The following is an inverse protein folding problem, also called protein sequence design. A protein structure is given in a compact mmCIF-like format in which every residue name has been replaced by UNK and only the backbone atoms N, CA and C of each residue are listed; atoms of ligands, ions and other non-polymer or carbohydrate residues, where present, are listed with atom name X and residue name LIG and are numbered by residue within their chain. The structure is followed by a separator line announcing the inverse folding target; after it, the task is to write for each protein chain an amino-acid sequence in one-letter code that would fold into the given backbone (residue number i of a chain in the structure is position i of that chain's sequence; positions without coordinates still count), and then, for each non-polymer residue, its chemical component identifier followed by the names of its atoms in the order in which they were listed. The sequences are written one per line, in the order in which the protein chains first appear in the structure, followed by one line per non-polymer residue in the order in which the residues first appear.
data_IF_882506505518
#
_entry.id   IF_882506505518
#
_cell.length_a   1.000
_cell.length_b   1.000
_cell.length_c   1.000
_cell.angle_alpha   90.00
_cell.angle_beta   90.00
_cell.angle_gamma   90.00
#
_symmetry.space_group_name_H-M   'P 1'
#
loop_
_entity.id
_entity.type
_entity.pdbx_description
1 polymer ?
#
# COMPACT_ATOMS: atom_id res chain seq x y z
N UNK A 1 6.68 17.18 30.18
CA UNK A 1 5.48 18.69 29.76
C UNK A 1 6.50 19.41 29.76
N UNK A 2 6.14 20.92 29.10
CA UNK A 2 6.58 21.90 28.78
C UNK A 2 5.47 22.91 28.10
N UNK A 3 5.69 23.91 29.15
CA UNK A 3 4.98 25.72 28.53
C UNK A 3 3.38 25.20 29.21
N UNK A 4 2.67 25.87 28.67
CA UNK A 4 1.12 26.48 29.21
C UNK A 4 -0.05 25.31 28.39
N UNK A 5 -1.19 24.94 29.24
CA UNK A 5 -1.76 23.90 28.61
C UNK A 5 -2.72 24.54 27.91
N UNK A 6 -3.26 25.60 27.72
CA UNK A 6 -4.16 26.36 27.65
C UNK A 6 -3.46 26.76 25.70
N UNK A 7 -2.38 27.20 26.09
CA UNK A 7 -1.77 27.85 24.61
C UNK A 7 -1.69 26.51 24.14
N UNK A 8 -1.40 25.19 24.33
CA UNK A 8 -1.43 24.17 23.38
C UNK A 8 -2.72 23.57 23.05
N UNK A 9 -3.55 23.88 23.88
CA UNK A 9 -4.92 23.66 23.36
C UNK A 9 -5.33 24.42 22.21
N UNK A 10 -5.04 25.83 22.04
CA UNK A 10 -5.50 27.06 21.39
C UNK A 10 -4.72 26.56 20.10
N UNK A 11 -3.40 26.05 20.44
CA UNK A 11 -2.60 25.98 18.84
C UNK A 11 -3.53 24.60 18.42
N UNK A 12 -3.98 23.87 19.29
CA UNK A 12 -4.62 22.43 18.84
C UNK A 12 -5.51 22.65 18.18
N UNK A 13 -6.73 23.55 18.44
CA UNK A 13 -7.96 23.47 18.25
C UNK A 13 -7.87 24.58 17.12
N UNK A 14 -6.88 25.03 16.29
CA UNK A 14 -7.00 25.48 15.29
C UNK A 14 -7.43 24.39 14.08
N UNK A 15 -7.21 22.91 14.44
CA UNK A 15 -8.07 21.73 13.52
C UNK A 15 -9.34 21.79 13.51
N UNK A 16 -9.82 22.34 14.26
CA UNK A 16 -11.27 22.11 14.12
C UNK A 16 -11.91 22.81 12.91
N UNK A 17 -11.02 23.65 11.78
CA UNK A 17 -11.63 24.13 10.58
C UNK A 17 -11.92 23.15 9.29
N UNK A 18 -12.68 23.82 8.69
CA UNK A 18 -12.79 22.42 7.50
C UNK A 18 -11.84 21.70 6.60
N UNK A 19 -10.89 22.97 6.30
CA UNK A 19 -10.04 22.10 5.62
C UNK A 19 -8.75 22.02 6.05
N UNK A 20 -8.91 21.70 7.56
CA UNK A 20 -7.78 21.06 8.43
C UNK A 20 -8.58 20.03 8.82
N UNK A 21 -9.20 19.08 8.52
CA UNK A 21 -10.01 17.99 8.78
C UNK A 21 -9.32 16.73 8.49
N UNK A 22 -8.96 16.65 7.30
CA UNK A 22 -7.78 15.40 7.43
C UNK A 22 -6.38 15.76 8.53
N UNK A 23 -5.97 16.83 8.63
CA UNK A 23 -5.01 16.74 9.90
C UNK A 23 -5.34 16.68 11.31
N UNK A 24 -6.51 17.07 11.67
CA UNK A 24 -7.20 16.51 13.26
C UNK A 24 -7.56 14.85 13.08
N UNK A 25 -7.64 14.39 11.71
CA UNK A 25 -7.69 12.78 11.90
C UNK A 25 -6.07 12.28 12.16
N UNK A 26 -5.53 12.99 11.84
CA UNK A 26 -4.09 12.76 12.18
C UNK A 26 -3.85 12.77 13.83
N UNK A 27 -4.13 13.97 14.19
CA UNK A 27 -3.80 14.26 15.50
C UNK A 27 -4.99 13.10 16.03
N UNK A 28 -6.35 12.69 15.74
CA UNK A 28 -6.62 11.71 16.64
C UNK A 28 -6.19 10.51 16.83
N UNK A 29 -5.27 10.30 16.04
CA UNK A 29 -4.63 8.92 15.73
C UNK A 29 -3.32 8.92 17.07
N UNK A 30 -2.85 10.12 17.21
CA UNK A 30 -2.30 9.98 18.42
C UNK A 30 -2.78 9.81 19.60
N UNK A 31 -4.13 9.85 19.79
CA UNK A 31 -4.88 9.46 21.46
C UNK A 31 -5.70 8.02 20.83
N UNK A 32 -5.38 7.64 19.36
CA UNK A 32 -6.06 6.45 19.11
C UNK A 32 -4.74 5.13 19.44
N UNK A 33 -3.73 6.05 19.44
CA UNK A 33 -2.45 4.46 19.52
C UNK A 33 -2.62 4.06 21.03
N UNK A 34 -3.12 4.28 22.09
CA UNK A 34 -2.97 3.34 23.17
C UNK A 34 -4.33 2.27 23.00
N UNK A 35 -5.08 2.96 22.10
CA UNK A 35 -6.44 1.91 22.22
C UNK A 35 -6.42 1.08 20.96
N UNK A 36 -5.10 0.71 20.02
CA UNK A 36 -5.04 0.60 18.93
C UNK A 36 -4.98 -1.49 19.33
N UNK A 37 -4.16 -1.76 20.26
CA UNK A 37 -4.30 -3.34 21.03
C UNK A 37 -5.87 -3.60 21.26
N UNK A 38 -6.86 -2.86 21.47
CA UNK A 38 -8.12 -3.46 21.65
C UNK A 38 -9.05 -3.77 20.84
N UNK A 39 -8.69 -2.93 19.46
CA UNK A 39 -9.46 -2.84 18.56
C UNK A 39 -9.63 -4.28 17.82
N UNK A 40 -10.82 -4.95 17.26
CA UNK A 40 -10.66 -5.94 16.77
C UNK A 40 -10.05 -7.41 17.45
N UNK A 41 -10.34 -7.31 18.25
CA UNK A 41 -10.68 -8.54 19.32
C UNK A 41 -8.74 -8.85 19.63
N UNK A 42 -8.06 -7.85 19.22
CA UNK A 42 -6.64 -7.99 19.16
C UNK A 42 -5.60 -8.33 18.72
N UNK A 43 -6.37 -8.38 17.40
CA UNK A 43 -5.79 -9.42 15.93
C UNK A 43 -5.34 -8.01 14.84
N UNK A 44 -4.87 -7.20 15.55
CA UNK A 44 -4.96 -6.16 14.52
C UNK A 44 -3.70 -4.83 14.99
N UNK A 45 -2.36 -5.34 14.91
CA UNK A 45 -1.60 -4.68 15.50
C UNK A 45 -1.02 -3.31 14.64
N UNK A 46 -1.80 -3.01 13.98
CA UNK A 46 -1.22 -1.68 13.29
C UNK A 46 -1.79 -1.06 11.59
N UNK A 47 -1.10 0.28 11.90
CA UNK A 47 -1.91 0.90 10.37
C UNK A 47 -0.95 1.82 9.99
N UNK A 48 -0.68 2.23 8.65
CA UNK A 48 0.11 3.34 8.43
C UNK A 48 -0.98 4.26 7.66
N UNK A 49 -0.87 5.41 8.20
CA UNK A 49 -1.44 6.62 7.67
C UNK A 49 -0.58 7.78 7.19
N UNK A 50 -1.09 7.85 5.75
CA UNK A 50 0.19 8.38 5.43
C UNK A 50 -0.12 10.17 4.81
N UNK A 51 0.17 11.36 5.05
CA UNK A 51 -0.42 12.33 4.26
C UNK A 51 0.73 12.98 3.29
N UNK A 52 0.31 13.17 1.62
CA UNK A 52 0.46 13.04 0.77
C UNK A 52 0.52 14.85 0.33
N UNK A 53 1.49 15.25 0.01
CA UNK A 53 1.38 17.15 -0.21
C UNK A 53 2.90 17.11 -1.06
N UNK A 54 3.01 17.23 -2.70
CA UNK A 54 3.70 17.68 -4.03
C UNK A 54 4.19 18.85 -2.94
N UNK A 55 3.76 19.88 -3.03
CA UNK A 55 4.30 21.34 -2.64
C UNK A 55 4.87 21.18 -0.80
N UNK A 56 5.89 22.19 -0.82
CA UNK A 56 6.35 22.77 0.64
C UNK A 56 5.47 23.19 0.88
N UNK A 57 5.45 23.62 2.46
CA UNK A 57 4.27 24.72 3.51
C UNK A 57 2.69 24.44 3.17
N UNK A 58 2.62 22.85 2.83
CA UNK A 58 1.40 22.32 3.49
C UNK A 58 0.77 21.67 4.51
N UNK A 59 2.15 22.23 5.73
CA UNK A 59 1.92 22.08 7.14
C UNK A 59 2.30 20.43 7.54
N UNK A 60 2.61 19.52 6.39
CA UNK A 60 3.40 18.24 6.98
C UNK A 60 3.69 17.81 8.48
N UNK A 61 5.44 18.19 8.13
CA UNK A 61 5.61 18.61 9.32
C UNK A 61 5.47 18.91 10.39
N UNK A 62 4.52 20.06 10.76
CA UNK A 62 3.50 20.66 11.82
C UNK A 62 2.41 19.51 11.92
N UNK A 63 2.17 18.92 11.20
CA UNK A 63 1.01 18.20 11.59
C UNK A 63 1.70 16.68 12.48
N UNK A 64 2.68 15.99 12.31
CA UNK A 64 3.72 15.34 13.11
C UNK A 64 4.20 15.82 14.44
N UNK A 65 4.17 17.10 14.17
CA UNK A 65 5.17 18.18 15.47
C UNK A 65 3.83 18.01 16.52
N UNK A 66 2.58 18.57 15.80
CA UNK A 66 1.03 18.34 16.76
C UNK A 66 1.08 17.21 17.76
N UNK A 67 0.85 16.45 16.16
CA UNK A 67 0.76 14.73 17.46
C UNK A 67 1.67 14.70 18.45
N UNK A 68 2.83 14.53 17.86
CA UNK A 68 3.60 14.02 18.87
C UNK A 68 3.60 15.17 20.43
N UNK A 69 3.23 16.60 20.04
CA UNK A 69 3.28 17.14 21.38
C UNK A 69 2.20 16.90 22.30
N UNK A 70 1.36 15.69 22.00
CA UNK A 70 0.60 15.07 22.98
C UNK A 70 1.37 14.28 23.71
N UNK A 71 2.60 13.70 23.72
CA UNK A 71 3.82 12.65 24.15
C UNK A 71 4.58 13.44 24.93
N UNK A 72 5.31 14.48 24.36
CA UNK A 72 6.58 15.25 24.90
C UNK A 72 7.11 16.08 23.75
N UNK A 73 8.50 16.35 23.75
CA UNK A 73 8.94 17.08 22.71
C UNK A 73 8.40 16.67 21.15
N UNK A 74 8.01 17.61 20.57
CA UNK A 74 7.40 17.59 19.53
C UNK A 74 8.51 16.90 18.05
N UNK A 75 9.73 17.58 18.02
CA UNK A 75 10.84 17.14 17.63
C UNK A 75 11.75 16.03 17.52
N UNK A 76 11.88 15.95 18.78
CA UNK A 76 12.63 14.47 19.61
C UNK A 76 11.97 13.21 18.77
N UNK A 77 11.11 12.87 18.57
CA UNK A 77 9.26 12.32 18.76
C UNK A 77 9.26 11.40 17.01
N UNK A 78 9.68 12.28 15.98
CA UNK A 78 9.89 12.71 14.52
C UNK A 78 10.95 11.06 14.26
N UNK A 79 10.71 10.22 13.58
CA UNK A 79 11.22 9.53 13.25
C UNK A 79 12.06 10.29 11.75
N UNK A 80 13.20 9.59 10.97
CA UNK A 80 13.38 9.95 10.21
C UNK A 80 13.86 8.32 9.16
N UNK A 81 13.48 8.85 7.76
CA UNK A 81 13.10 7.96 7.13
C UNK A 81 14.79 6.90 6.53
N UNK A 82 16.09 7.89 6.62
CA UNK A 82 16.86 7.21 6.58
C UNK A 82 17.58 6.76 7.77
N UNK A 83 16.69 6.70 9.54
CA UNK A 83 17.13 5.05 10.33
C UNK A 83 17.19 3.90 9.94
N UNK A 84 17.78 3.37 10.72
CA UNK A 84 18.27 2.03 10.01
C UNK A 84 17.22 1.28 10.41
N UNK A 85 17.08 -0.20 10.15
CA UNK A 85 15.85 -1.16 10.04
C UNK A 85 16.09 -1.11 11.62
N UNK A 86 17.24 -1.49 12.60
CA UNK A 86 17.13 -1.96 13.89
C UNK A 86 16.63 -0.94 14.44
N UNK A 87 17.06 0.99 14.28
CA UNK A 87 16.93 1.46 15.07
C UNK A 87 15.33 1.91 14.96
N UNK A 88 14.40 1.90 13.89
CA UNK A 88 13.23 1.79 13.29
C UNK A 88 12.42 1.33 14.68
N UNK A 89 12.94 -0.64 14.56
CA UNK A 89 12.12 -1.73 15.25
C UNK A 89 12.29 -1.48 16.94
N UNK A 90 13.36 -0.70 17.36
CA UNK A 90 13.70 -0.69 18.81
C UNK A 90 12.96 0.64 19.42
N UNK A 91 13.01 1.66 18.31
CA UNK A 91 11.65 2.30 18.73
C UNK A 91 10.53 2.13 18.82
N UNK A 92 9.87 1.52 17.65
CA UNK A 92 8.22 1.27 17.33
C UNK A 92 8.10 0.09 18.72
N UNK A 93 9.31 -0.84 19.73
CA UNK A 93 8.98 -1.49 20.41
C UNK A 93 8.98 -0.75 21.81
N UNK A 94 9.58 0.53 22.01
CA UNK A 94 10.07 1.74 22.75
C UNK A 94 8.73 2.14 23.34
N UNK A 95 8.42 2.50 21.86
CA UNK A 95 6.80 3.28 21.81
C UNK A 95 5.33 2.44 22.24
N UNK A 96 5.65 1.35 21.82
CA UNK A 96 4.86 0.43 22.23
C UNK A 96 3.06 0.67 21.93
N UNK A 97 2.55 1.49 22.56
CA UNK A 97 1.36 1.94 22.25
C UNK A 97 0.81 3.63 22.10
N UNK A 98 2.14 4.26 21.45
CA UNK A 98 1.82 5.52 21.63
C UNK A 98 2.11 5.60 19.79
N UNK A 99 1.55 6.70 18.98
CA UNK A 99 1.84 6.59 17.69
C UNK A 99 2.71 7.26 17.24
N UNK A 100 4.04 6.44 16.55
CA UNK A 100 4.92 7.40 16.32
C UNK A 100 4.69 7.85 14.77
N UNK A 101 6.04 9.17 14.19
CA UNK A 101 5.75 10.15 13.05
C UNK A 101 6.90 9.66 12.13
N UNK A 102 6.54 9.28 11.07
CA UNK A 102 8.00 9.77 9.82
C UNK A 102 7.62 10.38 9.09
N UNK A 103 8.72 11.22 8.85
CA UNK A 103 8.63 12.87 7.88
C UNK A 103 9.11 11.89 6.33
N UNK A 104 9.12 12.26 5.57
CA UNK A 104 9.10 12.46 4.37
C UNK A 104 9.77 10.23 3.74
N UNK A 105 8.77 9.67 4.09
CA UNK A 105 8.71 8.31 4.24
C UNK A 105 8.81 7.86 2.67
N UNK A 106 8.44 8.56 1.57
CA UNK A 106 8.46 7.71 0.12
C UNK A 106 10.23 8.29 -0.10
N UNK A 107 11.44 8.89 0.76
CA UNK A 107 12.61 8.83 0.03
C UNK A 107 13.00 7.38 0.81
N UNK A 108 12.20 6.56 1.23
CA UNK A 108 12.52 5.69 1.83
C UNK A 108 12.84 4.59 0.24
N UNK A 109 13.78 3.74 0.08
CA UNK A 109 13.79 2.38 -0.86
C UNK A 109 12.58 1.82 -0.54
N UNK A 110 12.18 1.23 -2.07
CA UNK A 110 10.61 0.51 -2.13
C UNK A 110 10.75 -0.79 -1.39
N UNK A 111 11.97 -1.57 -1.54
CA UNK A 111 11.76 -2.48 -0.57
C UNK A 111 11.71 -2.65 1.02
N UNK A 112 12.27 -1.39 1.78
CA UNK A 112 12.16 -1.22 2.87
C UNK A 112 10.83 -0.48 3.18
N UNK A 113 10.55 -0.01 2.16
CA UNK A 113 9.09 0.64 2.79
C UNK A 113 7.94 -0.74 2.53
N UNK A 114 8.59 -1.78 1.87
CA UNK A 114 7.02 -2.48 1.76
C UNK A 114 7.82 -3.37 3.23
N UNK A 115 8.83 -4.03 3.94
CA UNK A 115 8.73 -4.33 4.68
C UNK A 115 8.52 -3.55 5.75
N UNK A 116 8.65 -2.13 6.14
CA UNK A 116 8.24 -1.79 6.97
C UNK A 116 6.78 -1.62 6.88
N UNK A 117 5.97 -1.52 6.10
CA UNK A 117 4.53 -1.65 6.24
C UNK A 117 4.21 -2.87 7.04
N UNK A 118 4.53 -3.89 6.69
CA UNK A 118 4.74 -5.68 7.42
C UNK A 118 4.69 -5.54 8.88
N UNK A 119 6.46 -4.86 9.03
CA UNK A 119 6.67 -4.71 10.48
C UNK A 119 5.75 -3.95 11.29
N UNK A 120 4.80 -2.81 10.86
CA UNK A 120 4.43 -2.14 11.58
C UNK A 120 2.85 -2.87 12.14
N UNK A 121 2.38 -3.50 11.16
CA UNK A 121 1.12 -4.58 10.75
C UNK A 121 1.41 -5.90 11.56
N UNK A 122 2.51 -6.20 11.61
CA UNK A 122 2.88 -7.83 12.60
C UNK A 122 2.95 -7.29 13.85
N UNK A 123 2.77 -5.92 14.53
CA UNK A 123 2.98 -5.64 15.83
C UNK A 123 4.40 -6.48 16.58
N UNK A 124 5.22 -7.34 16.07
CA UNK A 124 6.26 -7.68 16.82
C UNK A 124 7.83 -7.43 16.10
N UNK A 125 9.12 -7.15 16.48
CA UNK A 125 10.39 -7.42 16.31
C UNK A 125 10.54 -8.70 14.99
N UNK A 126 11.64 -8.60 14.38
CA UNK A 126 12.32 -10.26 13.96
C UNK A 126 13.27 -10.84 15.40
N UNK A 127 12.27 -12.03 15.49
CA UNK A 127 13.30 -12.97 16.11
C UNK A 127 15.34 -13.27 15.79
N UNK A 128 15.53 -13.61 16.75
CA UNK A 128 17.02 -13.42 16.51
C UNK A 128 17.95 -14.84 17.49
N UNK A 129 18.55 -15.67 16.69
CA UNK A 129 19.05 -16.57 17.61
C UNK A 129 20.44 -15.57 17.94
N UNK A 130 20.63 -16.51 19.59
CA UNK A 130 21.75 -15.97 20.52
C UNK A 130 23.02 -16.62 20.01
N UNK A 131 23.98 -15.83 19.06
CA UNK A 131 25.31 -16.07 18.92
C UNK A 131 26.43 -16.99 19.59
N UNK A 132 25.80 -17.32 20.71
CA UNK A 132 26.89 -17.70 22.23
C UNK A 132 26.20 -19.01 22.21
N UNK A 133 25.05 -18.91 22.05
CA UNK A 133 23.73 -20.14 23.09
C UNK A 133 23.65 -21.21 21.68
N UNK A 134 23.46 -20.56 21.06
CA UNK A 134 22.80 -21.62 19.57
C UNK A 134 21.03 -22.05 19.66
N UNK A 135 20.66 -20.77 20.61
CA UNK A 135 18.91 -20.74 20.78
C UNK A 135 18.52 -19.59 20.77
N UNK A 136 17.08 -19.47 19.91
CA UNK A 136 16.47 -18.13 19.64
C UNK A 136 16.08 -17.33 21.08
N UNK A 137 16.74 -16.25 20.93
CA UNK A 137 16.44 -14.87 21.82
C UNK A 137 15.39 -14.71 22.09
N UNK A 138 14.85 -14.55 22.70
CA UNK A 138 13.57 -13.90 23.56
C UNK A 138 13.33 -12.78 22.88
N UNK A 139 12.37 -12.60 21.69
CA UNK A 139 12.21 -11.00 21.54
C UNK A 139 10.87 -10.58 22.16
N UNK A 140 11.39 -9.32 23.12
CA UNK A 140 10.74 -8.66 23.55
C UNK A 140 9.79 -7.51 23.09
N UNK A 141 10.53 -7.29 21.94
CA UNK A 141 10.15 -6.00 21.27
C UNK A 141 8.63 -6.39 20.67
N UNK A 142 7.53 -5.88 20.85
CA UNK A 142 6.09 -5.86 21.12
C UNK A 142 5.79 -4.48 20.67
N UNK A 143 5.12 -4.12 19.62
CA UNK A 143 3.57 -3.24 19.43
C UNK A 143 2.45 -3.47 19.22
N UNK A 144 1.41 -2.32 19.18
CA UNK A 144 0.04 -2.45 18.48
C UNK A 144 -0.24 -1.07 18.60
N UNK A 145 0.30 0.00 17.23
CA UNK A 145 0.24 0.80 16.72
C UNK A 145 0.01 1.35 15.33
N UNK A 146 -0.96 2.79 15.18
CA UNK A 146 -1.07 3.27 13.92
C UNK A 146 0.29 4.31 13.76
N UNK A 147 0.71 4.65 12.83
CA UNK A 147 1.69 4.92 12.63
C UNK A 147 1.02 6.43 11.57
N UNK A 148 1.80 7.66 11.59
CA UNK A 148 1.60 8.63 10.59
C UNK A 148 2.55 8.87 10.66
N UNK A 149 3.19 8.96 8.77
CA UNK A 149 3.97 9.48 8.00
C UNK A 149 3.91 10.55 6.91
N UNK A 150 4.48 11.25 6.72
CA UNK A 150 4.11 12.18 4.98
C UNK A 150 4.85 12.32 4.17
N UNK A 151 4.88 12.57 3.02
CA UNK A 151 5.39 12.50 2.02
C UNK A 151 4.67 12.98 0.90
N UNK A 152 6.02 13.21 0.19
CA UNK A 152 6.02 14.11 -1.47
C UNK A 152 5.19 13.32 -2.81
N UNK A 153 5.20 12.13 -2.50
CA UNK A 153 4.36 11.42 -3.51
C UNK A 153 3.52 9.78 -2.64
N UNK A 154 2.97 9.41 -3.75
CA UNK A 154 1.98 8.24 -3.02
C UNK A 154 3.23 7.02 -2.51
N UNK A 155 3.07 6.58 -1.72
CA UNK A 155 3.74 5.10 -1.49
C UNK A 155 3.20 4.24 -2.33
N UNK A 156 2.02 4.23 -2.57
CA UNK A 156 1.30 3.32 -4.10
C UNK A 156 2.21 2.87 -5.32
N UNK A 157 2.66 4.24 -5.58
CA UNK A 157 3.62 4.58 -7.14
C UNK A 157 4.75 4.30 -6.30
N UNK A 158 5.50 4.45 -4.73
CA UNK A 158 6.64 3.59 -5.05
C UNK A 158 6.87 2.35 -5.04
N UNK A 159 5.74 1.89 -4.49
CA UNK A 159 5.24 0.52 -4.60
C UNK A 159 4.97 -0.34 -5.89
N UNK A 160 4.81 0.54 -7.03
CA UNK A 160 4.39 -0.11 -7.90
C UNK A 160 5.43 -0.55 -8.81
N UNK A 161 6.52 0.40 -8.05
CA UNK A 161 8.14 0.23 -9.10
C UNK A 161 8.69 -0.92 -8.85
N UNK A 162 8.68 -1.97 -8.20
CA UNK A 162 9.04 -3.27 -7.21
C UNK A 162 7.83 -4.09 -7.75
N UNK A 163 6.69 -4.19 -7.39
CA UNK A 163 5.62 -5.00 -7.38
C UNK A 163 4.76 -4.67 -8.48
N UNK A 164 4.07 -5.32 -9.27
CA UNK A 164 3.41 -5.64 -10.43
C UNK A 164 1.68 -5.22 -9.30
N UNK A 165 1.76 -6.02 -7.89
CA UNK A 165 0.42 -5.91 -7.60
C UNK A 165 0.75 -6.21 -5.95
N UNK A 166 0.97 -4.76 -5.15
CA UNK A 166 1.60 -4.36 -3.70
C UNK A 166 -0.04 -4.49 -3.05
N UNK A 167 -1.17 -5.61 -3.12
CA UNK A 167 -2.45 -5.18 -2.46
C UNK A 167 -2.40 -5.24 -1.36
N UNK A 168 -1.83 -6.02 -0.43
CA UNK A 168 -1.28 -7.05 0.64
C UNK A 168 -0.77 -5.55 1.22
N UNK A 169 0.16 -4.55 0.72
CA UNK A 169 0.63 -3.58 1.50
C UNK A 169 -0.62 -2.22 1.27
N UNK A 170 -1.15 -2.20 0.38
CA UNK A 170 -2.39 -1.15 0.05
C UNK A 170 -3.27 -1.15 0.75
N UNK A 171 -3.64 -2.15 1.63
CA UNK A 171 -4.67 -2.84 2.44
C UNK A 171 -4.27 -2.10 3.67
N UNK A 172 -3.23 -2.09 3.95
CA UNK A 172 -2.15 -1.89 5.83
C UNK A 172 -2.64 0.17 5.54
N UNK A 173 -2.66 0.56 4.91
CA UNK A 173 -2.23 2.05 4.45
C UNK A 173 -3.47 2.64 4.27
N UNK A 174 -3.56 3.65 4.45
CA UNK A 174 -4.83 4.96 4.38
C UNK A 174 -3.77 6.06 3.63
N UNK A 175 -4.05 6.51 2.77
CA UNK A 175 -3.37 8.02 2.14
C UNK A 175 -4.41 9.08 1.87
N UNK A 176 -3.75 9.88 2.03
CA UNK A 176 -4.72 11.43 1.46
C UNK A 176 -3.97 12.17 1.57
N UNK A 177 -4.21 12.86 0.52
CA UNK A 177 -3.52 14.01 0.09
C UNK A 177 -4.37 15.40 0.58
N UNK A 178 -3.35 16.28 1.33
CA UNK A 178 -3.59 17.22 2.26
C UNK A 178 -3.93 18.35 0.94
N UNK A 179 -5.37 18.92 1.15
CA UNK A 179 -5.88 20.04 0.51
C UNK A 179 -4.86 21.02 1.15
N UNK A 180 -4.49 22.19 -0.04
CA UNK A 180 -3.93 23.46 0.32
C UNK A 180 -5.20 24.08 1.23
N UNK A 181 -4.39 24.39 2.24
CA UNK A 181 -5.23 25.51 3.09
C UNK A 181 -5.36 26.81 2.67
N UNK A 182 -6.87 26.92 2.19
CA UNK A 182 -7.15 28.15 1.72
C UNK A 182 -7.01 29.22 2.48
N UNK A 183 -7.23 29.35 3.56
CA UNK A 183 -6.16 30.32 5.02
C UNK A 183 -4.90 30.67 5.02
N UNK A 184 -4.21 29.65 4.49
CA UNK A 184 -3.06 29.51 4.45
C UNK A 184 -2.06 31.08 4.06
N UNK A 185 -2.62 31.53 5.15
CA UNK A 185 -1.18 32.91 6.01
C UNK A 185 -0.10 32.39 6.16
N UNK A 186 1.01 31.70 5.59
CA UNK A 186 2.64 31.37 5.97
C UNK A 186 2.84 32.37 7.00
N UNK A 187 2.94 33.36 7.18
CA UNK A 187 2.99 34.09 8.49
C UNK A 187 2.24 33.64 9.92
N UNK A 188 1.15 33.75 10.19
CA UNK A 188 0.30 33.60 11.17
C UNK A 188 0.72 31.91 10.86
N UNK A 189 0.61 30.99 10.24
CA UNK A 189 0.63 29.37 10.55
C UNK A 189 1.88 29.38 11.35
N UNK A 190 3.11 29.73 10.56
CA UNK A 190 4.56 29.95 11.06
C UNK A 190 4.48 29.57 12.70
N UNK A 191 3.55 31.61 13.01
CA UNK A 191 3.87 31.67 14.32
C UNK A 191 2.84 31.40 15.03
N UNK A 192 1.69 30.90 14.10
CA UNK A 192 0.78 29.99 15.41
C UNK A 192 1.05 28.42 15.75
N UNK A 193 1.76 27.53 14.74
CA UNK A 193 1.92 26.01 14.76
C UNK A 193 3.39 26.23 15.72
N UNK A 194 4.46 27.25 15.48
CA UNK A 194 5.88 27.89 16.44
C UNK A 194 5.45 27.24 17.36
N UNK A 195 4.63 27.76 17.64
CA UNK A 195 4.77 27.89 19.71
C UNK A 195 4.53 26.35 20.08
N UNK A 196 4.07 25.58 19.48
CA UNK A 196 4.14 23.83 19.68
C UNK A 196 5.41 23.54 20.30
N UNK A 197 6.65 24.01 19.72
CA UNK A 197 7.65 23.58 20.28
C UNK A 197 8.27 24.22 22.10
N UNK A 198 7.19 25.00 22.40
CA UNK A 198 7.55 25.44 24.06
C UNK A 198 6.25 25.17 24.31
N UNK A 199 5.43 24.41 24.27
CA UNK A 199 4.13 24.16 24.99
C UNK A 199 3.24 22.55 24.16
N UNK A 200 3.75 21.75 25.22
CA UNK A 200 3.71 20.20 25.10
C UNK A 200 3.62 19.21 25.86
N UNK A 201 3.71 18.02 25.90
CA UNK A 201 3.14 16.34 27.12
C UNK A 201 2.32 16.69 28.06
N UNK A 202 0.96 17.72 27.95
CA UNK A 202 -0.24 17.87 28.89
C UNK A 202 -1.01 17.27 28.57
N UNK A 203 -1.23 16.50 27.00
CA UNK A 203 -2.68 15.83 26.93
C UNK A 203 -2.19 14.01 27.51
N UNK A 204 -1.24 13.44 27.27
CA UNK A 204 -1.26 12.26 27.61
C UNK A 204 -1.45 11.71 29.01
N UNK A 205 -0.82 12.67 30.09
CA UNK A 205 -1.26 11.70 31.15
C UNK A 205 -2.57 11.82 31.88
N UNK A 206 -3.36 12.79 31.33
CA UNK A 206 -4.98 12.96 31.90
C UNK A 206 -5.65 11.87 31.03
N UNK A 207 -5.20 11.64 29.84
CA UNK A 207 -6.03 10.82 28.88
C UNK A 207 -5.49 9.30 29.27
N UNK A 208 -4.35 8.97 29.34
CA UNK A 208 -3.82 7.62 29.94
C UNK A 208 -4.70 7.35 31.19
N UNK A 209 -4.74 7.82 32.28
CA UNK A 209 -5.25 7.77 33.51
C UNK A 209 -6.68 7.47 33.12
N UNK A 210 -7.91 8.01 32.52
CA UNK A 210 -8.93 8.03 32.11
C UNK A 210 -9.16 6.37 31.32
N UNK A 211 -8.48 6.44 30.20
CA UNK A 211 -8.02 5.26 29.73
C UNK A 211 -8.19 3.29 30.85
N UNK A 212 -7.32 4.13 31.65
CA UNK A 212 -7.02 2.58 32.44
C UNK A 212 -7.77 2.75 33.84
N UNK A 213 -8.37 3.66 33.81
CA UNK A 213 -9.31 3.50 35.37
C UNK A 213 -10.68 3.06 34.47
N UNK A 214 -10.98 3.54 33.32
CA UNK A 214 -12.01 2.89 32.44
C UNK A 214 -12.38 2.36 31.68
N UNK A 215 -10.93 0.89 31.46
CA UNK A 215 -10.79 0.56 30.51
C UNK A 215 -12.05 -0.44 30.13
N UNK A 216 -12.88 -1.13 30.84
CA UNK A 216 -14.14 -1.66 30.03
C UNK A 216 -15.17 -0.65 29.46
N UNK A 217 -15.48 0.08 29.94
CA UNK A 217 -15.79 1.47 29.12
C UNK A 217 -15.38 2.14 28.03
N UNK A 218 -14.12 1.69 28.11
CA UNK A 218 -13.45 2.73 26.50
C UNK A 218 -13.07 1.60 25.95
N UNK A 219 -13.50 0.07 26.14
CA UNK A 219 -13.09 -0.95 25.45
C UNK A 219 -14.52 -0.96 24.41
N UNK A 220 -15.63 -0.58 25.55
CA UNK A 220 -16.87 -0.86 24.90
C UNK A 220 -16.99 0.18 24.05
N UNK A 221 -16.76 1.54 24.42
CA UNK A 221 -17.45 2.69 23.10
C UNK A 221 -16.18 2.48 21.96
N UNK A 222 -14.62 1.78 21.87
CA UNK A 222 -14.04 1.51 20.86
C UNK A 222 -14.84 0.71 19.85
N UNK A 223 -15.37 -0.59 21.04
CA UNK A 223 -16.34 -1.94 19.64
C UNK A 223 -17.76 -1.45 18.84
N UNK A 224 -18.22 -0.07 20.09
CA UNK A 224 -19.70 0.48 19.29
C UNK A 224 -18.96 1.31 18.09
N UNK A 225 -18.09 2.13 18.16
CA UNK A 225 -17.27 3.67 16.95
C UNK A 225 -16.67 2.06 16.16
N UNK A 226 -16.32 1.28 16.02
CA UNK A 226 -15.83 0.38 14.68
C UNK A 226 -17.24 -0.42 14.57
N UNK A 227 -17.90 -0.90 14.86
CA UNK A 227 -19.02 -1.24 14.42
C UNK A 227 -19.55 -0.31 13.33
N UNK A 228 -20.33 1.16 14.17
CA UNK A 228 -20.82 2.14 13.73
C UNK A 228 -19.35 2.26 11.95
N UNK A 229 -18.72 2.26 12.26
CA UNK A 229 -17.57 2.58 10.67
C UNK A 229 -17.90 1.56 9.97
N UNK A 230 -17.70 0.70 10.54
CA UNK A 230 -18.06 -0.94 9.06
C UNK A 230 -19.10 -0.94 9.07
N UNK A 231 -20.52 -0.40 9.45
CA UNK A 231 -21.77 -0.37 8.80
C UNK A 231 -21.75 1.21 7.94
N UNK A 232 -21.33 2.28 8.41
CA UNK A 232 -20.83 3.79 7.72
C UNK A 232 -20.10 3.58 6.34
N UNK A 233 -19.20 3.21 6.29
CA UNK A 233 -18.45 2.96 5.26
C UNK A 233 -18.79 1.51 4.64
N UNK A 234 -19.72 0.69 4.86
CA UNK A 234 -19.40 -0.35 4.49
C UNK A 234 -18.22 -1.20 3.97
N UNK A 235 -17.30 -1.66 5.08
CA UNK A 235 -16.33 -2.00 5.47
C UNK A 235 -16.57 -3.91 4.52
N UNK A 236 -15.53 -3.81 3.92
CA UNK A 236 -14.99 -5.25 3.65
C UNK A 236 -13.81 -6.04 4.22
N UNK A 237 -14.23 -6.87 4.29
CA UNK A 237 -13.53 -7.96 5.20
C UNK A 237 -11.78 -7.95 4.84
N UNK A 238 -11.41 -7.79 3.88
CA UNK A 238 -10.24 -7.08 3.61
C UNK A 238 -9.33 -5.46 3.68
N UNK A 239 -10.52 -4.55 4.40
CA UNK A 239 -10.33 -3.30 4.56
C UNK A 239 -10.40 -3.42 6.18
N UNK A 240 -10.49 -4.02 7.03
CA UNK A 240 -10.25 -4.36 8.19
C UNK A 240 -9.26 -3.11 8.88
N UNK A 241 -8.11 -3.21 8.70
CA UNK A 241 -7.05 -2.58 8.96
C UNK A 241 -7.73 -0.29 9.29
N UNK A 242 -8.36 0.01 7.72
CA UNK A 242 -8.74 0.90 7.56
C UNK A 242 -10.01 1.61 8.54
N UNK A 243 -10.99 0.20 8.61
CA UNK A 243 -11.67 0.59 9.54
C UNK A 243 -11.13 0.42 11.02
N UNK A 244 -10.55 -0.51 11.69
CA UNK A 244 -9.56 -0.26 13.00
C UNK A 244 -8.89 1.36 13.17
N UNK A 245 -7.89 1.38 12.22
CA UNK A 245 -7.51 2.83 12.29
C UNK A 245 -8.85 4.33 12.62
N UNK A 246 -9.61 4.23 12.12
CA UNK A 246 -10.93 5.07 11.75
C UNK A 246 -11.78 4.95 13.20
N UNK A 247 -11.69 4.26 13.70
CA UNK A 247 -12.61 3.63 14.99
C UNK A 247 -11.75 3.82 16.50
N UNK A 248 -10.40 3.43 15.82
CA UNK A 248 -9.37 3.85 17.26
C UNK A 248 -8.65 5.65 17.36
N UNK A 249 -9.00 6.27 16.05
CA UNK A 249 -9.17 7.53 16.18
C UNK A 249 -9.87 8.48 16.43
N UNK A 250 -11.30 8.16 16.31
CA UNK A 250 -12.90 8.85 16.50
C UNK A 250 -12.69 8.69 17.72
N UNK A 251 -12.60 7.37 18.63
CA UNK A 251 -12.67 6.73 19.59
C UNK A 251 -11.50 7.63 20.85
N UNK A 252 -10.16 7.83 20.06
CA UNK A 252 -9.69 8.74 20.85
C UNK A 252 -9.73 10.41 21.10
N UNK A 253 -10.07 10.60 19.90
CA UNK A 253 -10.51 12.10 19.76
C UNK A 253 -12.06 12.40 20.63
N UNK A 254 -12.78 11.34 20.78
CA UNK A 254 -14.00 11.70 21.49
C UNK A 254 -13.38 11.45 23.23
N UNK A 255 -13.09 10.66 23.57
CA UNK A 255 -12.74 10.74 25.04
C UNK A 255 -11.53 11.99 24.84
N UNK A 256 -10.51 12.33 24.73
CA UNK A 256 -9.74 13.55 24.76
C UNK A 256 -11.01 14.77 24.79
N UNK A 257 -11.82 15.04 23.61
CA UNK A 257 -12.68 15.96 23.80
C UNK A 257 -13.79 15.95 24.88
N UNK A 258 -13.85 14.77 25.47
CA UNK A 258 -14.75 14.71 26.88
C UNK A 258 -14.25 15.03 27.85
N UNK A 259 -12.43 14.98 27.79
CA UNK A 259 -11.62 15.30 29.08
C UNK A 259 -11.37 17.07 28.73
N UNK A 260 -11.74 17.25 28.28
CA UNK A 260 -11.48 18.83 27.97
C UNK A 260 -10.01 18.73 27.08
N UNK A 261 -9.17 18.34 26.72
CA UNK A 261 -8.07 18.25 25.66
C UNK A 261 -8.29 19.16 24.64
N UNK A 262 -9.11 18.99 23.79
CA UNK A 262 -9.74 19.76 22.48
C UNK A 262 -10.72 20.00 22.60
N UNK A 263 -11.30 21.09 21.74
CA UNK A 263 -12.65 21.16 21.32
C UNK A 263 -13.19 20.82 19.60
N UNK A 264 -12.15 20.26 18.86
CA UNK A 264 -12.72 19.77 17.61
C UNK A 264 -13.53 19.09 17.19
N UNK A 265 -14.24 19.39 16.32
CA UNK A 265 -15.68 18.65 16.24
C UNK A 265 -15.62 17.06 16.05
N UNK A 266 -16.19 16.52 16.27
CA UNK A 266 -15.90 14.71 15.95
C UNK A 266 -16.86 14.73 14.92
N UNK A 267 -17.89 14.97 14.02
CA UNK A 267 -19.06 14.76 13.34
C UNK A 267 -18.08 14.92 11.84
N UNK A 268 -17.56 16.05 11.26
CA UNK A 268 -16.89 16.27 10.52
C UNK A 268 -15.93 15.23 10.54
N UNK A 269 -14.63 14.96 11.42
CA UNK A 269 -13.72 13.88 11.32
C UNK A 269 -14.40 12.45 10.49
N UNK A 270 -15.48 12.27 11.43
CA UNK A 270 -15.87 10.94 11.10
C UNK A 270 -16.48 11.19 9.76
N UNK A 271 -16.94 12.14 9.06
CA UNK A 271 -17.24 12.02 7.68
C UNK A 271 -16.20 11.72 6.75
N UNK A 272 -15.28 12.92 7.12
CA UNK A 272 -14.06 12.32 6.40
C UNK A 272 -13.12 11.14 6.58
N UNK A 273 -13.48 10.32 7.88
CA UNK A 273 -13.06 8.85 7.61
C UNK A 273 -13.95 8.04 7.00
N UNK A 274 -15.29 8.24 6.44
CA UNK A 274 -15.78 7.17 5.25
C UNK A 274 -15.44 7.67 4.12
N UNK A 275 -15.51 9.14 3.76
CA UNK A 275 -15.11 9.63 2.64
C UNK A 275 -13.33 8.98 2.23
N UNK A 276 -12.42 8.69 3.08
CA UNK A 276 -11.20 8.59 3.24
C UNK A 276 -11.31 7.23 2.81
N UNK A 277 -12.02 6.17 3.46
CA UNK A 277 -11.74 4.81 3.03
C UNK A 277 -12.48 4.71 1.37
N UNK A 278 -14.07 5.43 1.44
CA UNK A 278 -14.68 5.48 0.05
C UNK A 278 -13.45 5.62 -1.34
N UNK A 279 -12.74 6.84 -0.97
CA UNK A 279 -11.36 7.42 -2.02
C UNK A 279 -10.41 6.41 -2.07
N UNK A 280 -10.15 5.68 -0.83
CA UNK A 280 -8.62 4.39 -0.81
C UNK A 280 -9.73 3.28 -1.86
N UNK A 281 -10.46 3.19 -0.80
CA UNK A 281 -11.17 1.99 -2.23
C UNK A 281 -10.81 1.79 -3.24
N UNK A 282 -11.85 3.05 -3.88
CA UNK A 282 -11.72 3.68 -5.62
C UNK A 282 -10.54 3.98 -6.26
N UNK A 283 -9.07 4.68 -5.49
CA UNK A 283 -8.12 4.47 -5.80
C UNK A 283 -7.58 2.95 -5.81
N UNK A 284 -7.99 2.10 -5.56
CA UNK A 284 -6.98 0.91 -5.30
C UNK A 284 -7.80 0.16 -6.04
N UNK A 285 -9.00 0.08 -6.50
CA UNK A 285 -9.92 -0.62 -7.32
C UNK A 285 -8.83 -0.31 -8.95
N UNK A 286 -8.77 0.81 -8.88
CA UNK A 286 -7.85 1.29 -10.21
C UNK A 286 -6.42 0.52 -10.22
N UNK A 287 -6.53 -0.13 -9.16
CA UNK A 287 -5.01 -1.12 -8.75
C UNK A 287 -4.78 -2.36 -8.22
N UNK A 288 -5.74 -2.75 -7.60
CA UNK A 288 -6.56 -4.31 -7.61
C UNK A 288 -6.71 -4.71 -8.89
N UNK A 289 -5.66 -5.70 -8.89
CA UNK A 289 -5.71 -6.42 -9.76
C UNK A 289 -6.62 -7.21 -10.06
N UNK A 290 -7.98 -6.73 -11.33
CA UNK A 290 -8.45 -7.64 -12.13
C UNK A 290 -7.66 -8.83 -12.19
N UNK A 291 -7.39 -10.35 -11.71
CA UNK A 291 -6.50 -11.17 -11.84
C UNK A 291 -6.42 -11.61 -13.67
N UNK A 292 -7.71 -11.17 -14.23
CA UNK A 292 -7.59 -10.69 -15.64
C UNK A 292 -6.38 -10.01 -16.44
N UNK A 293 -5.90 -9.53 -15.81
CA UNK A 293 -4.78 -7.85 -16.07
C UNK A 293 -3.28 -8.90 -16.24
N UNK A 294 -3.74 -10.06 -14.96
CA UNK A 294 -1.94 -10.67 -14.57
C UNK A 294 -0.82 -11.48 -15.98
N UNK A 295 -2.44 -11.91 -16.56
CA UNK A 295 -1.35 -12.56 -18.02
C UNK A 295 -1.09 -11.55 -18.98
N UNK A 296 -1.85 -10.43 -18.99
CA UNK A 296 -1.80 -9.09 -19.73
C UNK A 296 -0.11 -8.65 -19.73
N UNK A 297 0.14 -8.15 -18.32
CA UNK A 297 1.11 -7.64 -17.95
C UNK A 297 2.29 -9.24 -17.46
N UNK A 298 2.25 -10.02 -17.68
CA UNK A 298 3.33 -11.06 -17.78
C UNK A 298 3.69 -10.93 -19.16
N UNK A 299 2.51 -11.04 -20.23
CA UNK A 299 3.00 -10.84 -21.45
C UNK A 299 3.83 -9.28 -21.80
N UNK A 300 3.16 -8.50 -21.67
CA UNK A 300 4.01 -7.66 -21.86
C UNK A 300 5.66 -7.14 -21.26
N UNK A 301 5.84 -7.78 -19.99
CA UNK A 301 7.32 -7.67 -19.23
C UNK A 301 8.04 -9.17 -20.34
N UNK A 302 7.69 -9.81 -21.18
CA UNK A 302 8.22 -10.57 -21.99
C UNK A 302 8.12 -10.24 -23.62
N UNK A 303 8.20 -9.05 -24.29
CA UNK A 303 7.17 -8.96 -25.04
C UNK A 303 8.58 -9.25 -26.58
N UNK A 304 9.84 -9.53 -26.71
CA UNK A 304 10.63 -10.50 -27.33
C UNK A 304 10.57 -11.56 -27.12
N UNK A 305 9.75 -12.16 -26.20
CA UNK A 305 10.15 -13.81 -26.03
C UNK A 305 8.73 -14.26 -26.20
N UNK A 306 8.11 -13.83 -27.05
CA UNK A 306 6.96 -14.22 -27.77
C UNK A 306 6.72 -14.62 -29.24
N UNK A 307 6.21 -16.03 -29.23
CA UNK A 307 6.17 -17.00 -30.98
C UNK A 307 5.25 -16.57 -31.60
N UNK A 308 4.47 -16.06 -32.98
CA UNK A 308 3.54 -16.20 -33.21
C UNK A 308 3.52 -16.82 -34.39
N UNK A 309 2.92 -17.90 -34.59
CA UNK A 309 3.13 -18.25 -36.16
C UNK A 309 1.25 -19.11 -36.70
N UNK A 310 1.06 -19.29 -37.80
CA UNK A 310 0.18 -19.72 -37.97
C UNK A 310 0.02 -21.27 -38.66
N UNK A 311 -0.41 -22.06 -38.13
CA UNK A 311 -0.32 -23.78 -37.74
C UNK A 311 -1.12 -24.41 -39.33
N UNK A 312 -2.04 -23.99 -39.64
CA UNK A 312 -2.93 -24.18 -40.88
C UNK A 312 -2.20 -24.53 -41.88
N UNK A 313 -1.99 -25.69 -42.79
CA UNK A 313 -1.72 -25.78 -43.92
C UNK A 313 -2.12 -25.07 -45.12
N UNK A 314 -1.02 -24.55 -45.93
CA UNK A 314 -1.49 -24.07 -47.15
C UNK A 314 -2.42 -25.00 -47.80
N UNK A 315 -3.13 -24.43 -48.26
CA UNK A 315 -4.31 -25.25 -49.29
C UNK A 315 -3.87 -26.23 -50.37
N UNK A 316 -2.89 -25.37 -50.99
CA UNK A 316 -2.48 -25.59 -52.11
C UNK A 316 -1.02 -26.31 -52.28
N UNK A 317 -0.04 -26.08 -51.40
CA UNK A 317 1.40 -26.56 -51.25
C UNK A 317 0.83 -27.65 -49.58
N UNK A 318 0.30 -27.60 -49.23
CA UNK A 318 0.28 -28.65 -47.91
C UNK A 318 1.30 -28.43 -46.98
N UNK A 319 2.09 -27.09 -46.98
CA UNK A 319 3.05 -26.84 -46.31
C UNK A 319 2.63 -26.23 -45.49
N UNK A 320 3.36 -26.16 -43.68
CA UNK A 320 2.79 -25.55 -42.90
C UNK A 320 3.54 -23.91 -43.01
N UNK A 321 2.72 -23.10 -42.48
CA UNK A 321 2.80 -22.09 -42.90
C UNK A 321 3.73 -21.39 -41.45
N UNK A 322 5.34 -20.36 -42.07
CA UNK A 322 5.95 -20.46 -40.89
C UNK A 322 5.50 -19.57 -39.98
N UNK A 323 6.63 -18.95 -39.08
CA UNK A 323 6.69 -18.38 -38.43
C UNK A 323 6.42 -16.77 -38.74
N UNK A 324 5.18 -15.94 -38.23
CA UNK A 324 4.75 -14.57 -38.57
C UNK A 324 5.70 -13.87 -37.51
N UNK A 325 5.75 -14.38 -36.10
CA UNK A 325 6.85 -13.58 -35.22
C UNK A 325 7.82 -14.60 -34.38
N UNK A 326 9.27 -14.51 -34.76
CA UNK A 326 9.85 -14.97 -33.59
C UNK A 326 10.43 -14.73 -32.81
N UNK A 327 10.89 -14.80 -31.51
CA UNK A 327 11.00 -14.74 -29.69
C UNK A 327 13.00 -14.11 -30.32
N UNK A 328 13.05 -13.29 -30.07
CA UNK A 328 14.31 -13.03 -29.67
C UNK A 328 15.02 -12.74 -28.38
N UNK A 329 14.00 -13.07 -27.58
CA UNK A 329 15.01 -13.89 -25.90
C UNK A 329 14.29 -15.28 -25.61
N UNK A 330 14.67 -15.34 -24.27
CA UNK A 330 13.76 -17.02 -24.02
C UNK A 330 12.47 -16.75 -24.28
N UNK A 331 11.78 -17.83 -25.14
CA UNK A 331 10.71 -17.94 -25.44
C UNK A 331 9.47 -18.18 -24.33
N UNK A 332 8.62 -17.82 -23.81
CA UNK A 332 7.32 -17.44 -22.70
C UNK A 332 6.22 -18.03 -23.02
N UNK A 333 6.39 -17.61 -24.65
CA UNK A 333 4.59 -18.23 -24.85
C UNK A 333 4.33 -17.67 -26.48
N UNK A 334 3.19 -18.54 -26.89
CA UNK A 334 3.36 -19.28 -28.44
C UNK A 334 2.00 -18.75 -28.78
N UNK A 335 1.65 -18.04 -29.67
CA UNK A 335 0.45 -17.68 -29.95
C UNK A 335 0.14 -18.77 -31.72
N UNK A 336 -0.89 -19.48 -31.77
CA UNK A 336 -1.16 -20.02 -33.14
C UNK A 336 -2.54 -19.26 -33.43
N UNK A 337 -2.29 -18.57 -34.41
CA UNK A 337 -3.03 -17.14 -34.78
C UNK A 337 -4.15 -17.30 -35.46
N UNK A 338 -4.13 -18.62 -36.07
CA UNK A 338 -5.21 -19.33 -37.14
C UNK A 338 -6.54 -19.89 -36.19
N UNK A 339 -5.54 -20.56 -35.27
CA UNK A 339 -6.02 -21.50 -33.98
C UNK A 339 -6.83 -20.67 -33.02
N UNK A 340 -6.51 -19.36 -32.70
CA UNK A 340 -6.90 -18.81 -31.86
C UNK A 340 -6.41 -19.44 -30.40
N UNK A 341 -5.57 -19.70 -30.33
CA UNK A 341 -4.57 -20.13 -29.52
C UNK A 341 -3.32 -19.44 -28.33
N UNK A 342 -3.35 -19.43 -26.96
CA UNK A 342 -2.28 -18.80 -26.79
C UNK A 342 -1.63 -20.16 -25.59
N UNK A 343 -0.47 -20.29 -25.59
CA UNK A 343 0.45 -21.23 -25.13
C UNK A 343 1.36 -20.47 -24.31
N UNK A 344 1.15 -20.41 -22.89
CA UNK A 344 2.25 -20.15 -21.88
C UNK A 344 2.92 -20.56 -21.09
N UNK A 345 4.18 -20.35 -21.10
CA UNK A 345 5.01 -21.14 -20.37
C UNK A 345 4.79 -21.23 -18.23
N UNK A 346 4.17 -22.91 -18.38
CA UNK A 346 3.57 -22.88 -16.80
C UNK A 346 4.66 -22.66 -15.88
N UNK A 347 5.87 -22.90 -16.18
CA UNK A 347 7.00 -22.32 -15.18
C UNK A 347 7.32 -21.04 -15.09
N UNK A 348 7.38 -19.83 -16.43
CA UNK A 348 7.79 -18.79 -16.43
C UNK A 348 7.11 -18.18 -15.78
N UNK A 349 5.78 -18.37 -16.51
CA UNK A 349 3.93 -17.27 -15.53
C UNK A 349 4.24 -17.80 -14.14
N UNK A 350 4.15 -19.17 -13.59
CA UNK A 350 4.06 -19.07 -12.12
C UNK A 350 5.16 -18.73 -11.21
N UNK A 351 6.52 -18.61 -11.51
CA UNK A 351 7.71 -17.54 -11.29
C UNK A 351 7.44 -16.13 -11.43
N UNK A 352 6.59 -15.86 -12.31
CA UNK A 352 6.32 -13.81 -12.49
C UNK A 352 4.96 -14.42 -11.08
N UNK A 353 4.16 -15.06 -11.25
CA UNK A 353 3.15 -14.95 -10.10
C UNK A 353 4.15 -14.75 -8.34
N UNK A 354 4.81 -15.62 -8.78
CA UNK A 354 5.39 -15.79 -7.44
C UNK A 354 6.37 -14.72 -6.72
N UNK A 355 7.25 -13.76 -8.05
CA UNK A 355 7.68 -12.74 -7.73
C UNK A 355 7.07 -11.37 -7.61
N UNK A 356 5.36 -11.38 -7.75
CA UNK A 356 4.89 -10.40 -7.42
C UNK A 356 3.71 -10.64 -6.41
N UNK A 357 4.05 -11.64 -5.20
CA UNK A 357 3.18 -12.70 -4.61
C UNK A 357 1.67 -12.71 -5.13
N UNK A 358 1.92 -13.09 -6.31
CA UNK A 358 0.29 -13.09 -6.55
C UNK A 358 0.11 -15.00 -6.82
N UNK A 359 -0.74 -15.52 -6.15
CA UNK A 359 -1.24 -16.89 -5.89
C UNK A 359 -1.32 -17.24 -7.51
N UNK A 360 -0.58 -18.31 -8.04
CA UNK A 360 -1.13 -18.85 -9.50
C UNK A 360 -2.50 -19.53 -9.62
N UNK A 361 -2.95 -20.30 -8.56
CA UNK A 361 -4.29 -20.53 -8.88
C UNK A 361 -5.50 -19.52 -8.73
N UNK A 362 -4.96 -18.18 -7.80
CA UNK A 362 -6.06 -17.24 -8.21
C UNK A 362 -6.26 -16.30 -9.80
N UNK A 363 -4.76 -16.43 -10.37
CA UNK A 363 -4.54 -15.64 -11.31
C UNK A 363 -5.05 -15.96 -12.76
N UNK A 364 -5.67 -17.37 -12.37
CA UNK A 364 -6.01 -18.55 -13.24
C UNK A 364 -8.15 -18.15 -13.18
N UNK A 365 -8.17 -17.59 -11.99
CA UNK A 365 -9.64 -18.06 -11.75
C UNK A 365 -10.81 -17.35 -12.49
N UNK A 366 -10.82 -15.91 -12.98
CA UNK A 366 -11.48 -15.15 -14.55
C UNK A 366 -11.40 -16.18 -15.63
N UNK A 367 -9.84 -16.55 -15.78
CA UNK A 367 -9.62 -16.81 -17.21
C UNK A 367 -10.86 -18.17 -17.22
N UNK A 368 -10.76 -19.42 -16.19
CA UNK A 368 -11.59 -20.12 -15.93
C UNK A 368 -13.00 -20.27 -15.76
N UNK A 369 -13.95 -18.89 -15.07
CA UNK A 369 -15.08 -18.74 -15.27
C UNK A 369 -15.25 -17.96 -16.59
N UNK A 370 -14.33 -17.04 -17.44
CA UNK A 370 -15.27 -17.04 -19.10
C UNK A 370 -14.66 -17.59 -19.50
N UNK A 371 -14.30 -19.27 -19.32
CA UNK A 371 -13.74 -20.03 -20.29
C UNK A 371 -12.60 -19.97 -21.12
N UNK A 372 -12.02 -18.90 -21.08
CA UNK A 372 -11.00 -18.57 -21.99
C UNK A 372 -9.81 -19.48 -21.33
N UNK A 373 -9.54 -19.85 -20.23
CA UNK A 373 -8.43 -21.02 -19.79
C UNK A 373 -8.92 -22.15 -20.32
N UNK A 374 -8.09 -23.06 -20.76
CA UNK A 374 -8.73 -24.52 -21.53
C UNK A 374 -8.08 -25.98 -20.33
N UNK A 375 -6.81 -25.35 -20.29
CA UNK A 375 -5.73 -26.27 -19.96
C UNK A 375 -4.51 -26.11 -19.57
N UNK A 376 -3.59 -27.33 -19.08
CA UNK A 376 -2.33 -27.40 -19.03
C UNK A 376 -2.63 -28.79 -20.29
N UNK A 377 -1.51 -28.03 -21.49
CA UNK A 377 -0.65 -28.79 -22.34
C UNK A 377 0.49 -28.83 -23.04
N UNK A 378 1.03 -30.00 -23.39
CA UNK A 378 2.72 -29.96 -23.53
C UNK A 378 2.56 -29.59 -24.76
N UNK A 379 3.56 -28.89 -25.36
CA UNK A 379 3.73 -28.12 -26.49
C UNK A 379 5.23 -27.55 -26.67
N UNK A 380 5.47 -27.62 -27.70
CA UNK A 380 7.45 -26.65 -28.32
C UNK A 380 7.14 -25.70 -28.97
N UNK A 381 7.19 -24.43 -27.74
CA UNK A 381 6.97 -23.11 -27.75
C UNK A 381 7.97 -22.64 -29.25
N UNK A 382 8.45 -23.14 -29.94
CA UNK A 382 9.61 -22.80 -31.08
C UNK A 382 9.41 -23.45 -31.99
N UNK A 383 8.03 -24.65 -32.25
CA UNK A 383 7.95 -25.28 -33.53
C UNK A 383 7.14 -24.40 -34.85
N UNK A 384 8.00 -24.68 -35.76
CA UNK A 384 7.37 -23.74 -37.05
C UNK A 384 8.62 -22.48 -36.65
N UNK A 385 9.59 -21.78 -36.22
CA UNK A 385 9.97 -21.11 -36.33
C UNK A 385 11.80 -21.17 -36.83
N UNK A 386 12.63 -20.46 -37.01
CA UNK A 386 14.46 -21.32 -37.45
C UNK A 386 15.13 -21.99 -36.31
N UNK A 387 14.67 -21.47 -35.23
CA UNK A 387 15.29 -22.21 -33.86
C UNK A 387 14.40 -23.69 -33.64
N UNK A 388 13.83 -24.19 -34.12
CA UNK A 388 12.93 -25.08 -34.17
C UNK A 388 13.26 -26.74 -33.43
N UNK A 389 14.53 -26.57 -34.22
CA UNK A 389 15.75 -27.99 -33.51
C UNK A 389 16.10 -27.84 -31.96
N UNK A 390 16.46 -26.71 -31.66
CA UNK A 390 16.19 -26.08 -30.23
C UNK A 390 15.37 -26.56 -29.35
N UNK A 391 14.38 -26.37 -29.48
CA UNK A 391 13.29 -26.71 -28.50
C UNK A 391 12.42 -27.83 -28.01
N UNK A 392 12.82 -28.13 -26.87
CA UNK A 392 12.23 -29.66 -26.10
C UNK A 392 10.53 -28.85 -25.83
N UNK A 393 9.20 -29.64 -25.94
CA UNK A 393 8.12 -29.37 -25.49
C UNK A 393 8.22 -29.28 -24.12
N UNK A 394 7.63 -28.20 -23.26
CA UNK A 394 7.29 -27.99 -21.95
C UNK A 394 5.62 -27.66 -21.31
N UNK A 395 5.41 -27.81 -20.29
CA UNK A 395 4.03 -27.66 -19.94
C UNK A 395 3.78 -26.06 -20.25
N UNK A 396 2.86 -25.99 -20.83
CA UNK A 396 2.08 -24.90 -21.14
C UNK A 396 0.69 -24.56 -20.36
N UNK A 397 0.15 -23.28 -20.22
CA UNK A 397 -1.35 -22.94 -19.91
C UNK A 397 -1.62 -22.89 -21.49
N UNK A 398 -3.16 -23.16 -22.15
CA UNK A 398 -3.57 -23.21 -23.20
C UNK A 398 -4.89 -22.30 -22.50
N UNK A 399 -4.90 -21.25 -23.42
CA UNK A 399 -5.97 -20.21 -23.27
C UNK A 399 -6.55 -19.69 -24.71
N UNK A 400 -8.07 -20.15 -24.68
CA UNK A 400 -8.48 -19.10 -26.28
C UNK A 400 -8.87 -17.95 -26.16
N UNK A 401 -7.91 -17.36 -27.23
CA UNK A 401 -7.57 -16.11 -27.20
C UNK A 401 -9.03 -15.30 -28.29
N UNK A 402 -10.14 -15.62 -28.64
CA UNK A 402 -11.52 -15.27 -28.65
C UNK A 402 -12.45 -15.01 -27.45
N UNK A 403 -12.01 -15.38 -26.53
CA UNK A 403 -12.32 -15.46 -24.87
C UNK A 403 -11.38 -14.14 -23.88
N UNK A 404 -11.04 -14.01 -24.66
CA UNK A 404 -9.73 -13.15 -23.40
C UNK A 404 -10.34 -11.41 -23.90
N UNK A 405 -11.02 -11.03 -23.54
CA UNK A 405 -11.70 -9.46 -23.81
C UNK A 405 -10.73 -8.58 -23.35
N UNK A 406 -9.76 -8.94 -22.99
CA UNK A 406 -8.38 -7.53 -22.93
C UNK A 406 -7.25 -7.54 -23.40
N UNK A 407 -7.27 -8.67 -24.56
CA UNK A 407 -6.12 -9.34 -25.28
C UNK A 407 -6.10 -8.92 -26.48
N UNK A 408 -4.72 -7.14 -26.66
CA UNK A 408 -4.44 -7.20 -28.07
C UNK A 408 -3.77 -8.08 -28.65
N UNK A 409 -4.29 -8.80 -29.56
CA UNK A 409 -3.59 -9.88 -30.36
C UNK A 409 -2.85 -9.22 -31.61
N UNK A 410 -3.11 -8.38 -31.90
CA UNK A 410 -2.89 -7.12 -33.09
C UNK A 410 -1.59 -6.88 -32.89
N UNK A 411 -1.46 -6.03 -31.29
CA UNK A 411 -0.26 -5.38 -30.74
C UNK A 411 1.10 -6.83 -30.97
N UNK A 412 0.58 -7.95 -30.77
CA UNK A 412 1.26 -8.95 -30.21
C UNK A 412 2.08 -9.29 -31.54
N UNK A 413 1.33 -9.17 -33.16
CA UNK A 413 1.43 -9.52 -34.40
C UNK A 413 2.78 -8.43 -34.64
N UNK A 414 2.76 -7.08 -34.18
CA UNK A 414 3.31 -6.14 -35.17
C UNK A 414 4.62 -6.44 -34.33
N UNK A 415 6.06 -6.52 -35.22
CA UNK A 415 7.21 -5.84 -34.94
C UNK A 415 7.49 -4.39 -35.22
N UNK A 416 7.60 -4.22 -33.68
CA UNK A 416 8.47 -3.05 -33.13
C UNK A 416 10.03 -2.64 -34.04
N UNK A 417 10.01 -2.39 -34.87
CA UNK A 417 11.03 -2.42 -35.44
C UNK A 417 10.52 -0.92 -36.05
N UNK A 418 10.66 0.16 -34.84
CA UNK A 418 11.38 1.25 -34.88
C UNK A 418 13.38 1.25 -34.81
N UNK A 419 13.75 0.97 -35.66
CA UNK A 419 15.20 1.00 -36.28
C UNK A 419 14.81 2.62 -36.70
N UNK A 420 15.47 3.46 -35.53
CA UNK A 420 15.90 4.81 -35.63
C UNK A 420 17.61 4.90 -36.86
N UNK A 421 17.21 4.81 -38.08
CA UNK A 421 18.57 5.32 -39.08
C UNK A 421 19.09 6.03 -38.40
N UNK A 422 20.31 6.04 -37.82
CA UNK A 422 20.97 7.52 -37.78
C UNK A 422 21.58 7.47 -39.23
N UNK A 423 20.90 7.86 -39.94
CA UNK A 423 21.42 9.25 -40.33
C UNK A 423 20.64 10.41 -40.44
N UNK A 424 20.94 12.08 -39.67
CA UNK A 424 21.03 12.98 -40.00
C UNK A 424 20.95 13.71 -38.68
N UNK A 425 22.64 13.97 -38.53
CA UNK A 425 23.20 14.65 -37.75
C UNK A 425 24.13 14.89 -38.44
N UNK A 426 24.93 16.11 -39.73
CA UNK A 426 25.78 16.28 -40.30
C UNK A 426 25.20 17.56 -40.97
N UNK A 427 24.70 18.74 -41.04
CA UNK A 427 24.79 19.97 -41.48
C UNK A 427 24.50 20.86 -39.92
#
# INVERSE_FOLDING_TARGET
EKGDFHTWKDIINAYAHEDRIGKAFAFFLGFGGPLMKFVGDGMLDGLLYNLISPGSGAGKSSVLHLLNSIYGNPKALVLKWDDTHNSRMQRLGSMQSLTPTIDEITNMEPKMMSNLIYDITSGRGKNRMDAKANRERLNKTTWSIPVVSTSNTRIRDKLLSIKAFPDAELMRILEDKLPVDKFNDPTWSKAHFGRISKHYGHAIKPYIYHCVNNLPDVIAKLNEVNQMMDRAAKIKNTERFWSAGAAVALTGGMIAKDLGLHDIPIKPVLDYCVNLINHSRKSNKDSLTEYGEILGAFLNSHPLGITVVNVSKDKVTGLEMGAIKEPRTSCVARLEKDENRLYVSKSMYQQYCSRNYVSFEDSLLDYKKSGSYIGIKKKRLLAGTSLSSASNSVRCLEFNTKKLDSFDIEGLTNDTDNGSSSEDILE
#
